data_IF_843884894413
#
_entry.id   IF_843884894413
#
_cell.length_a   1.000
_cell.length_b   1.000
_cell.length_c   1.000
_cell.angle_alpha   90.00
_cell.angle_beta   90.00
_cell.angle_gamma   90.00
#
_symmetry.space_group_name_H-M   'P 1'
#
loop_
_entity.id
_entity.type
_entity.pdbx_description
1 polymer ?
#
# COMPACT_ATOMS: atom_id res chain seq x y z
N UNK A 1 -19.65 4.76 -0.43
CA UNK A 1 -17.87 4.97 -0.26
C UNK A 1 -17.52 3.79 -1.10
N UNK A 2 -17.48 3.11 -2.02
CA UNK A 2 -17.41 2.07 -3.48
C UNK A 2 -17.57 2.93 -4.47
N UNK A 3 -18.91 3.42 -4.59
CA UNK A 3 -19.11 4.36 -5.77
C UNK A 3 -17.88 6.05 -5.77
N UNK A 4 -18.01 5.96 -4.38
CA UNK A 4 -17.16 7.09 -4.66
C UNK A 4 -15.59 7.41 -4.67
N UNK A 5 -15.03 5.88 -4.07
CA UNK A 5 -13.68 5.46 -4.48
C UNK A 5 -13.59 5.22 -6.33
N UNK A 6 -14.25 4.42 -6.59
CA UNK A 6 -14.32 4.54 -8.05
C UNK A 6 -14.01 5.90 -8.99
N UNK A 7 -15.08 6.47 -9.06
CA UNK A 7 -15.23 8.20 -9.03
C UNK A 7 -14.29 8.52 -9.07
N UNK A 8 -13.85 8.91 -7.89
CA UNK A 8 -12.96 9.50 -7.45
C UNK A 8 -11.45 9.20 -7.24
N UNK A 9 -11.60 8.04 -7.13
CA UNK A 9 -9.67 7.19 -6.76
C UNK A 9 -9.17 6.31 -7.81
N UNK A 10 -10.23 5.09 -8.37
CA UNK A 10 -9.86 4.58 -8.85
C UNK A 10 -10.19 4.61 -10.47
N UNK A 11 -11.02 5.43 -11.23
CA UNK A 11 -11.28 5.34 -12.96
C UNK A 11 -10.19 6.63 -12.52
N UNK A 12 -9.63 7.94 -12.44
CA UNK A 12 -8.92 8.72 -12.34
C UNK A 12 -7.64 8.12 -11.80
N UNK A 13 -7.26 7.90 -11.32
CA UNK A 13 -5.94 7.12 -11.77
C UNK A 13 -5.70 5.60 -12.08
N UNK A 14 -6.67 5.23 -13.09
CA UNK A 14 -6.54 3.99 -13.94
C UNK A 14 -6.16 2.35 -13.36
N UNK A 15 -7.17 2.58 -12.16
CA UNK A 15 -6.89 1.53 -11.08
C UNK A 15 -8.34 0.53 -11.64
N UNK A 16 -8.08 0.13 -12.71
CA UNK A 16 -9.31 -0.70 -12.85
C UNK A 16 -9.30 -2.05 -12.81
N UNK A 17 -8.51 -2.64 -12.10
CA UNK A 17 -8.35 -3.99 -10.73
C UNK A 17 -8.99 -3.77 -9.78
N UNK A 18 -8.84 -2.47 -9.33
CA UNK A 18 -9.28 -2.04 -7.95
C UNK A 18 -10.66 -1.94 -7.48
N UNK A 19 -11.30 -2.43 -6.71
CA UNK A 19 -12.76 -2.19 -5.98
C UNK A 19 -13.02 -3.07 -4.69
N UNK A 20 -13.83 -2.13 -4.43
CA UNK A 20 -14.58 -3.18 -3.42
C UNK A 20 -15.79 -4.16 -3.98
N UNK A 21 -16.06 -5.24 -3.19
CA UNK A 21 -17.06 -6.11 -3.72
C UNK A 21 -16.94 -6.60 -5.05
N UNK A 22 -16.00 -7.78 -4.96
CA UNK A 22 -15.88 -7.96 -5.99
C UNK A 22 -16.57 -9.17 -6.91
N UNK A 23 -16.46 -8.71 -8.38
CA UNK A 23 -17.82 -9.92 -8.84
C UNK A 23 -17.40 -11.47 -9.19
N UNK A 24 -18.22 -12.17 -9.17
CA UNK A 24 -17.60 -13.38 -9.09
C UNK A 24 -16.66 -14.01 -9.83
N UNK A 25 -16.67 -13.22 -11.75
CA UNK A 25 -15.02 -13.56 -12.30
C UNK A 25 -13.71 -13.11 -11.69
N UNK A 26 -14.20 -12.26 -11.05
CA UNK A 26 -12.57 -11.65 -10.36
C UNK A 26 -12.34 -12.61 -8.93
N UNK A 27 -13.38 -12.68 -8.37
CA UNK A 27 -12.80 -13.72 -7.26
C UNK A 27 -12.24 -14.74 -7.09
N UNK A 28 -12.58 -15.79 -8.76
CA UNK A 28 -11.89 -16.58 -8.86
C UNK A 28 -10.04 -16.12 -9.75
N UNK A 29 -9.87 -15.16 -9.43
CA UNK A 29 -8.38 -14.69 -9.40
C UNK A 29 -7.53 -14.11 -8.87
N UNK A 30 -8.58 -13.72 -7.36
CA UNK A 30 -8.19 -12.97 -6.29
C UNK A 30 -7.26 -14.48 -5.22
N UNK A 31 -6.60 -14.19 -4.42
CA UNK A 31 -5.80 -14.35 -3.85
C UNK A 31 -6.75 -15.36 -2.53
N UNK A 32 -7.31 -16.09 -2.09
CA UNK A 32 -7.75 -16.34 -0.50
C UNK A 32 -7.11 -15.68 0.22
N UNK A 33 -7.69 -14.97 1.23
CA UNK A 33 -7.03 -14.18 2.83
C UNK A 33 -7.42 -15.33 3.92
N UNK A 34 -8.53 -16.09 4.00
CA UNK A 34 -8.58 -16.90 5.12
C UNK A 34 -9.71 -18.29 4.55
N UNK A 35 -9.76 -18.93 5.10
CA UNK A 35 -10.65 -20.41 5.45
C UNK A 35 -11.95 -19.87 5.72
N UNK A 36 -13.01 -20.51 5.26
CA UNK A 36 -14.26 -20.26 6.13
C UNK A 36 -15.34 -22.07 5.40
N UNK A 37 -14.96 -22.47 6.94
CA UNK A 37 -15.58 -24.18 6.91
C UNK A 37 -14.85 -24.76 6.19
N UNK A 38 -13.65 -24.82 6.46
CA UNK A 38 -12.63 -25.21 5.54
C UNK A 38 -12.85 -25.05 4.35
N UNK A 39 -13.14 -24.07 3.69
CA UNK A 39 -13.17 -24.06 2.23
C UNK A 39 -12.43 -22.57 2.16
N UNK A 40 -11.27 -22.30 1.24
CA UNK A 40 -11.04 -21.02 1.02
C UNK A 40 -11.79 -20.04 0.57
N UNK A 41 -11.70 -18.97 1.51
CA UNK A 41 -12.32 -17.43 0.54
C UNK A 41 -11.83 -16.48 -0.07
N UNK A 42 -11.72 -16.63 -1.45
CA UNK A 42 -11.61 -15.51 -2.33
C UNK A 42 -11.74 -14.24 -2.69
N UNK A 43 -11.74 -13.34 -2.52
CA UNK A 43 -12.35 -11.92 -2.94
C UNK A 43 -13.68 -11.65 -1.70
N UNK A 44 -13.84 -12.01 -0.79
CA UNK A 44 -14.78 -11.36 0.30
C UNK A 44 -13.80 -10.90 1.29
N UNK A 45 -13.85 -9.90 2.06
CA UNK A 45 -13.09 -9.20 3.26
C UNK A 45 -12.84 -10.02 4.50
N UNK A 46 -11.61 -10.12 4.64
CA UNK A 46 -11.87 -10.62 5.92
C UNK A 46 -11.43 -10.11 7.54
N UNK A 47 -11.71 -8.60 7.55
CA UNK A 47 -12.33 -8.30 8.49
C UNK A 47 -13.50 -8.16 9.00
N UNK A 48 -14.15 -8.43 9.98
CA UNK A 48 -15.51 -8.90 9.76
C UNK A 48 -16.24 -7.37 10.30
N UNK A 49 -15.87 -6.37 11.16
CA UNK A 49 -16.69 -5.27 10.88
C UNK A 49 -16.85 -4.46 9.37
N UNK A 50 -15.99 -4.91 8.32
CA UNK A 50 -16.05 -4.58 6.95
C UNK A 50 -17.23 -5.83 6.13
N UNK A 51 -17.05 -6.98 6.55
CA UNK A 51 -18.15 -7.78 6.09
C UNK A 51 -19.46 -7.65 6.87
N UNK A 52 -19.65 -7.12 8.08
CA UNK A 52 -20.65 -6.61 8.54
C UNK A 52 -21.43 -5.45 8.38
N UNK A 53 -20.55 -4.47 7.49
CA UNK A 53 -20.96 -3.26 6.88
C UNK A 53 -21.46 -3.20 4.88
N UNK A 54 -21.40 -4.70 4.73
CA UNK A 54 -21.85 -5.48 3.75
C UNK A 54 -20.59 -5.53 2.71
N UNK A 55 -19.04 -5.60 3.46
CA UNK A 55 -17.74 -5.26 2.59
C UNK A 55 -17.00 -4.18 2.30
N UNK A 56 -17.92 -3.06 2.36
CA UNK A 56 -17.39 -2.01 2.02
C UNK A 56 -16.68 -0.67 3.54
N UNK A 57 -15.94 -0.77 3.22
CA UNK A 57 -15.50 0.06 4.78
C UNK A 57 -14.30 1.07 4.70
N UNK A 58 -13.62 2.21 5.22
CA UNK A 58 -12.62 2.66 4.67
C UNK A 58 -11.23 2.30 4.82
N UNK A 59 -11.39 1.46 6.25
CA UNK A 59 -10.35 0.59 6.85
C UNK A 59 -9.98 -0.25 6.15
N UNK A 60 -10.99 -1.36 5.36
CA UNK A 60 -11.07 -2.23 5.03
C UNK A 60 -11.71 -2.76 3.26
N UNK A 61 -11.82 -3.67 2.74
CA UNK A 61 -12.60 -4.36 1.76
C UNK A 61 -12.64 -3.75 0.17
N UNK A 62 -11.47 -3.05 0.23
CA UNK A 62 -10.41 -3.12 -0.82
C UNK A 62 -10.14 -4.31 -1.83
N UNK A 63 -9.93 -4.92 -2.86
CA UNK A 63 -9.33 -5.74 -3.54
C UNK A 63 -8.65 -4.70 -5.11
N UNK A 64 -7.18 -4.91 -4.97
CA UNK A 64 -6.61 -4.52 -5.76
C UNK A 64 -5.01 -5.40 -6.67
N UNK A 65 -4.48 -4.93 -7.78
CA UNK A 65 -3.44 -5.89 -8.16
C UNK A 65 -2.00 -4.71 -8.00
N UNK A 66 -0.77 -5.27 -7.91
CA UNK A 66 0.34 -4.52 -7.68
C UNK A 66 0.00 -3.58 -9.32
N UNK A 67 0.14 -3.42 -10.33
CA UNK A 67 -0.09 -2.46 -11.09
C UNK A 67 -0.83 -1.62 -10.60
N UNK A 68 -2.15 -1.66 -9.82
CA UNK A 68 -2.84 -0.56 -9.71
C UNK A 68 -2.27 -0.12 -8.50
N UNK A 69 -1.90 -0.60 -7.57
CA UNK A 69 -1.21 -0.20 -6.40
C UNK A 69 -0.24 1.35 -6.62
N UNK A 70 0.86 0.36 -7.87
CA UNK A 70 2.12 1.16 -8.19
C UNK A 70 1.56 2.64 -9.11
N UNK A 71 0.09 2.81 -9.64
CA UNK A 71 -0.33 3.69 -10.32
C UNK A 71 -0.73 4.70 -9.31
N UNK A 72 -1.38 4.03 -7.77
CA UNK A 72 -1.29 5.33 -6.76
C UNK A 72 -0.21 5.85 -6.28
N UNK A 73 0.65 4.61 -6.31
CA UNK A 73 1.95 5.11 -5.07
C UNK A 73 2.84 6.43 -5.58
N UNK A 74 3.00 5.82 -7.58
CA UNK A 74 3.43 6.98 -8.46
C UNK A 74 2.52 8.18 -8.30
N UNK A 75 1.46 8.41 -8.45
CA UNK A 75 0.54 9.86 -7.96
C UNK A 75 1.12 10.25 -6.52
N UNK A 76 0.95 9.79 -5.72
CA UNK A 76 1.89 9.75 -4.69
C UNK A 76 3.33 10.57 -4.71
N UNK A 77 4.35 9.99 -5.20
CA UNK A 77 5.65 10.29 -5.69
C UNK A 77 5.73 11.87 -6.48
N UNK A 78 4.75 11.80 -7.20
CA UNK A 78 4.46 12.98 -8.67
C UNK A 78 3.49 13.95 -7.96
N UNK A 79 3.93 14.27 -6.23
CA UNK A 79 2.62 15.32 -5.34
C UNK A 79 1.70 15.46 -6.04
N UNK A 80 0.43 14.88 -6.57
CA UNK A 80 -0.75 14.51 -6.76
C UNK A 80 -0.86 14.49 -8.26
N UNK A 81 0.11 14.62 -9.16
CA UNK A 81 -0.21 14.37 -10.77
C UNK A 81 -0.69 12.94 -10.93
N UNK A 82 -1.44 13.00 -11.64
CA UNK A 82 -1.78 11.59 -12.19
C UNK A 82 -1.98 11.55 -13.40
N UNK A 83 -2.16 10.41 -14.09
CA UNK A 83 -2.77 10.09 -15.53
C UNK A 83 -3.10 11.15 -16.73
N UNK A 84 -4.68 12.28 -15.89
CA UNK A 84 -5.45 12.99 -16.15
C UNK A 84 -4.71 14.31 -16.36
N UNK A 85 -3.75 14.69 -14.98
CA UNK A 85 -2.94 15.53 -14.83
C UNK A 85 -3.28 15.80 -13.08
N UNK A 86 -3.69 16.95 -12.70
CA UNK A 86 -3.37 17.12 -11.20
C UNK A 86 -4.94 16.28 -10.44
N UNK A 87 -4.59 15.03 -9.66
CA UNK A 87 -5.61 14.51 -9.19
C UNK A 87 -6.06 15.08 -7.75
N UNK A 88 -5.40 15.92 -6.75
CA UNK A 88 -5.21 16.18 -5.91
C UNK A 88 -4.22 17.22 -5.67
N UNK A 89 -4.18 18.46 -5.06
CA UNK A 89 -3.12 19.49 -5.26
C UNK A 89 -2.16 19.04 -4.09
N UNK A 90 -0.98 19.89 -4.60
CA UNK A 90 0.20 19.10 -4.20
C UNK A 90 0.33 19.60 -2.30
N UNK A 91 -0.63 21.36 -2.26
CA UNK A 91 -0.80 21.45 -1.41
C UNK A 91 -1.50 20.52 -0.43
N UNK A 92 -2.47 19.72 -0.65
CA UNK A 92 -3.42 19.11 -0.03
C UNK A 92 -2.51 17.53 0.28
N UNK A 93 -1.44 17.09 -1.08
CA UNK A 93 -0.92 15.91 -0.17
C UNK A 93 0.50 15.82 0.68
N UNK A 94 0.87 17.45 0.60
CA UNK A 94 1.74 18.08 1.42
C UNK A 94 0.96 17.69 2.84
N UNK A 95 -0.14 18.23 3.14
CA UNK A 95 -1.18 17.85 3.98
C UNK A 95 -0.96 16.77 4.75
N UNK A 96 -1.26 15.63 4.56
CA UNK A 96 -1.25 14.41 4.39
C UNK A 96 -0.04 14.08 4.96
N UNK A 97 1.41 14.22 4.94
CA UNK A 97 2.39 13.86 4.82
C UNK A 97 3.30 14.66 5.91
N UNK A 98 2.21 15.50 6.47
CA UNK A 98 2.76 16.81 7.41
C UNK A 98 2.70 16.02 8.82
N UNK A 99 3.80 15.85 9.71
CA UNK A 99 3.22 15.72 11.19
C UNK A 99 3.07 16.74 12.33
N UNK A 100 2.58 16.19 12.75
CA UNK A 100 1.36 17.14 14.24
C UNK A 100 2.37 16.66 15.33
N UNK A 101 2.46 17.45 16.40
CA UNK A 101 3.21 17.43 17.73
C UNK A 101 3.08 16.05 18.48
N UNK A 102 1.75 15.14 18.01
CA UNK A 102 1.30 13.89 18.85
C UNK A 102 1.22 13.35 18.10
N UNK A 103 1.73 13.45 16.38
CA UNK A 103 1.69 12.31 15.50
C UNK A 103 2.28 10.81 15.36
N UNK A 104 3.87 10.95 16.30
CA UNK A 104 4.77 9.86 16.39
C UNK A 104 5.04 9.51 14.63
N UNK A 105 4.82 8.26 14.85
CA UNK A 105 5.00 7.77 13.38
C UNK A 105 3.92 7.94 12.52
N UNK A 106 2.72 8.46 12.99
CA UNK A 106 1.06 8.65 11.95
C UNK A 106 0.94 9.70 11.12
N UNK A 107 0.74 9.56 10.41
CA UNK A 107 0.37 10.03 9.24
C UNK A 107 -0.94 10.27 9.08
N UNK A 108 -2.01 11.46 8.09
CA UNK A 108 -2.91 11.44 7.74
C UNK A 108 -3.28 10.21 6.82
N UNK A 109 -3.99 9.05 7.43
CA UNK A 109 -4.60 7.85 6.49
C UNK A 109 -3.03 6.96 5.90
N UNK A 110 -1.60 7.27 6.75
CA UNK A 110 -0.24 6.68 6.47
C UNK A 110 0.61 6.45 7.65
N UNK A 111 1.45 5.71 7.69
CA UNK A 111 2.24 5.72 8.80
C UNK A 111 3.77 5.92 8.18
N UNK A 112 4.71 6.29 9.02
CA UNK A 112 5.95 6.62 8.71
C UNK A 112 7.15 6.28 9.29
N UNK A 113 8.32 6.60 9.61
CA UNK A 113 9.41 6.07 10.15
C UNK A 113 9.12 7.29 11.35
N UNK A 114 9.75 6.51 12.18
CA UNK A 114 10.33 7.11 13.77
C UNK A 114 11.57 7.68 13.02
N UNK A 115 11.14 9.33 13.55
CA UNK A 115 12.30 10.28 12.82
C UNK A 115 13.66 10.67 14.37
N UNK A 116 13.52 9.86 15.31
CA UNK A 116 14.84 9.68 16.22
C UNK A 116 14.62 8.01 17.25
N UNK A 117 14.07 7.12 16.39
CA UNK A 117 14.33 5.64 17.54
C UNK A 117 15.37 4.87 16.63
N UNK A 118 15.88 4.29 18.16
CA UNK A 118 16.76 3.59 17.55
C UNK A 118 16.13 2.02 16.72
N UNK A 119 15.10 2.00 16.81
CA UNK A 119 14.72 0.74 16.44
C UNK A 119 14.20 1.16 14.56
N UNK A 120 14.58 0.07 13.98
CA UNK A 120 14.42 0.17 11.95
C UNK A 120 13.06 0.23 11.83
N UNK A 121 12.88 0.96 10.82
CA UNK A 121 11.61 1.23 10.29
C UNK A 121 10.62 -0.34 9.86
N UNK A 122 9.50 -0.50 10.53
CA UNK A 122 8.39 -1.26 9.79
C UNK A 122 8.47 -1.33 7.90
N UNK A 123 9.38 -0.36 7.65
CA UNK A 123 10.05 -0.87 5.91
C UNK A 123 10.98 -1.19 5.46
N UNK A 124 12.02 -1.04 6.50
CA UNK A 124 13.22 -1.38 6.31
C UNK A 124 14.26 -0.70 6.90
N UNK A 125 15.35 -1.14 7.28
CA UNK A 125 16.70 -0.52 7.33
C UNK A 125 17.06 1.03 6.65
N UNK A 126 16.79 0.77 5.52
CA UNK A 126 17.44 1.58 4.29
C UNK A 126 16.45 2.81 4.35
N UNK A 127 15.56 2.59 4.48
CA UNK A 127 14.26 3.55 4.10
C UNK A 127 14.80 4.91 4.53
N UNK A 128 14.12 6.51 3.91
CA UNK A 128 14.40 7.29 4.28
C UNK A 128 13.37 8.00 4.99
N UNK A 129 13.55 8.99 6.32
CA UNK A 129 12.94 9.88 7.19
C UNK A 129 11.94 10.32 6.74
N UNK A 130 12.10 10.36 5.12
CA UNK A 130 10.44 11.16 4.38
C UNK A 130 9.78 10.20 3.52
N UNK A 131 9.70 9.05 3.87
CA UNK A 131 8.86 7.75 3.29
C UNK A 131 7.68 7.56 4.24
N UNK A 132 6.54 7.15 3.36
CA UNK A 132 5.38 6.66 4.58
C UNK A 132 5.03 5.29 3.21
N UNK A 133 3.79 4.46 4.28
CA UNK A 133 3.49 3.62 3.61
C UNK A 133 2.22 2.67 4.92
N UNK A 134 1.82 1.87 4.44
CA UNK A 134 1.08 1.15 5.31
C UNK A 134 0.88 -0.61 4.77
N UNK A 135 0.95 -0.95 5.69
CA UNK A 135 0.70 -2.84 6.00
C UNK A 135 -0.45 -3.23 5.83
N UNK A 136 -0.92 -4.32 5.58
CA UNK A 136 -2.51 -4.60 5.51
C UNK A 136 -2.40 -5.99 6.32
N UNK A 137 -3.21 -5.87 7.05
CA UNK A 137 -3.37 -7.77 8.04
C UNK A 137 -3.27 -9.04 6.75
N UNK A 138 -3.42 -9.16 5.89
CA UNK A 138 -3.16 -10.42 5.33
C UNK A 138 -1.93 -10.28 4.09
N UNK A 139 -1.32 -9.55 5.53
CA UNK A 139 0.57 -9.63 5.13
C UNK A 139 0.78 -8.85 3.85
N UNK A 140 0.36 -7.68 3.02
CA UNK A 140 0.70 -6.53 2.00
C UNK A 140 1.17 -5.39 2.68
N UNK A 141 1.84 -4.77 1.94
CA UNK A 141 2.89 -3.83 2.07
C UNK A 141 2.93 -2.73 1.31
N UNK A 142 2.39 -1.77 1.45
CA UNK A 142 2.90 -0.47 0.53
C UNK A 142 3.92 0.62 0.92
N UNK A 143 5.20 0.64 0.58
CA UNK A 143 5.66 1.86 0.48
C UNK A 143 6.20 2.59 -0.10
N UNK A 144 5.72 4.40 0.15
CA UNK A 144 6.76 5.35 -0.88
C UNK A 144 7.72 5.89 -0.13
N UNK A 145 8.75 6.26 -0.87
CA UNK A 145 9.96 6.87 -0.62
C UNK A 145 10.33 7.88 -1.39
N UNK A 146 10.09 9.30 -1.23
CA UNK A 146 10.37 10.65 -2.20
C UNK A 146 12.35 10.43 -2.34
N UNK A 147 12.43 10.75 -1.11
CA UNK A 147 14.01 10.63 -1.28
C UNK A 147 14.56 9.75 -2.01
N UNK A 148 14.46 8.68 -2.05
CA UNK A 148 15.06 7.49 -3.27
C UNK A 148 14.00 7.60 -4.90
N UNK A 149 12.93 8.09 -4.87
CA UNK A 149 11.93 8.38 -5.94
C UNK A 149 11.52 7.11 -6.09
N UNK A 150 11.13 6.21 -5.05
CA UNK A 150 11.06 4.61 -5.13
C UNK A 150 9.81 4.42 -4.60
N UNK A 151 9.05 3.31 -4.61
CA UNK A 151 8.25 2.57 -3.78
C UNK A 151 8.11 1.44 -4.21
N UNK A 152 7.69 0.65 -3.07
CA UNK A 152 7.30 -0.86 -3.18
C UNK A 152 5.76 -1.44 -2.97
N UNK A 153 5.45 -2.21 -3.84
CA UNK A 153 4.36 -2.91 -3.65
C UNK A 153 4.55 -4.07 -3.54
N UNK A 154 4.56 -5.34 -1.50
CA UNK A 154 4.26 -6.34 -2.02
C UNK A 154 2.91 -6.74 -1.20
N UNK A 155 2.44 -7.72 -2.03
CA UNK A 155 1.56 -8.38 -2.00
C UNK A 155 1.24 -9.74 -1.12
N UNK A 156 1.35 -10.08 -0.27
CA UNK A 156 0.96 -11.86 0.28
C UNK A 156 -0.23 -12.17 0.76
N UNK A 157 -1.10 -13.22 0.80
CA UNK A 157 -1.78 -14.01 1.66
C UNK A 157 -1.58 -14.76 2.77
N UNK A 158 -0.65 -14.14 3.60
CA UNK A 158 -0.40 -14.84 4.73
C UNK A 158 -1.51 -15.29 5.93
N UNK A 159 -2.71 -14.41 5.81
CA UNK A 159 -3.64 -14.61 6.71
C UNK A 159 -4.22 -15.88 6.26
N UNK A 160 -4.06 -16.32 4.92
CA UNK A 160 -4.94 -17.24 4.40
C UNK A 160 -4.91 -18.85 5.02
N UNK A 161 -3.89 -19.48 5.33
CA UNK A 161 -3.24 -20.35 6.15
C UNK A 161 -2.28 -20.91 6.64
N UNK A 162 -1.42 -19.65 7.67
CA UNK A 162 -0.07 -19.81 7.75
C UNK A 162 0.42 -21.23 8.48
N UNK A 163 0.91 -21.72 7.62
CA UNK A 163 1.84 -22.84 8.55
C UNK A 163 2.95 -22.89 9.24
N UNK A 164 3.59 -21.68 9.07
CA UNK A 164 4.92 -21.05 9.50
C UNK A 164 4.40 -20.82 11.06
N UNK A 165 5.08 -21.48 11.96
CA UNK A 165 4.85 -20.58 13.43
C UNK A 165 5.67 -19.25 13.34
N UNK A 166 5.01 -18.39 14.27
CA UNK A 166 5.43 -17.10 13.71
C UNK A 166 5.42 -16.35 12.53
N UNK A 167 4.47 -16.97 11.69
CA UNK A 167 4.24 -16.22 10.40
C UNK A 167 4.61 -15.07 10.20
N UNK A 168 4.13 -13.90 11.30
CA UNK A 168 4.43 -12.45 11.25
C UNK A 168 5.74 -12.01 11.32
N UNK A 169 6.34 -12.86 12.31
CA UNK A 169 7.88 -12.34 12.59
C UNK A 169 8.62 -13.11 11.49
N UNK A 170 8.39 -13.74 10.95
CA UNK A 170 9.11 -14.61 9.75
C UNK A 170 9.05 -13.30 8.19
N UNK A 171 7.13 -12.74 8.21
CA UNK A 171 7.21 -11.81 7.24
C UNK A 171 7.85 -10.58 7.18
N UNK A 172 8.10 -10.02 8.70
CA UNK A 172 8.63 -8.42 9.14
C UNK A 172 10.04 -8.97 8.62
N UNK A 173 10.69 -9.79 8.55
CA UNK A 173 12.20 -10.58 7.82
C UNK A 173 12.19 -10.54 6.72
N UNK A 174 11.29 -10.64 6.14
CA UNK A 174 10.90 -11.08 4.32
C UNK A 174 10.77 -9.56 4.26
N UNK A 175 9.96 -8.85 4.43
CA UNK A 175 9.77 -7.43 3.94
C UNK A 175 10.87 -6.71 4.26
N UNK A 176 11.52 -6.58 5.06
CA UNK A 176 12.65 -5.67 5.39
C UNK A 176 14.31 -5.71 4.67
N UNK A 177 14.43 -7.12 4.43
CA UNK A 177 15.16 -7.80 3.31
C UNK A 177 15.08 -7.05 2.01
N UNK A 178 13.39 -7.75 1.27
CA UNK A 178 13.05 -6.89 0.45
C UNK A 178 13.11 -5.74 0.02
N UNK A 179 12.58 -5.07 0.98
CA UNK A 179 12.91 -3.19 1.18
C UNK A 179 14.41 -2.36 0.93
N UNK A 180 15.01 -3.40 1.55
CA UNK A 180 16.64 -2.88 1.29
C UNK A 180 17.20 -3.52 0.28
N UNK A 181 16.66 -4.35 0.20
CA UNK A 181 17.46 -4.90 -1.51
C UNK A 181 16.89 -4.08 -2.85
N UNK A 182 15.48 -3.63 -2.89
CA UNK A 182 14.61 -2.54 -3.41
C UNK A 182 16.09 -1.73 -3.62
N UNK A 183 16.39 -0.86 -2.60
CA UNK A 183 16.88 0.65 -2.10
C UNK A 183 18.14 0.25 -2.92
N UNK A 184 18.43 -0.92 -2.45
CA UNK A 184 19.77 -1.27 -3.18
C UNK A 184 20.19 -0.88 -4.75
N UNK A 185 18.90 -2.22 -5.10
CA UNK A 185 19.09 -2.77 -6.38
C UNK A 185 18.90 -1.48 -7.45
N UNK A 186 17.48 -0.72 -7.27
CA UNK A 186 17.20 0.56 -7.79
C UNK A 186 18.49 1.55 -8.05
N UNK A 187 18.62 1.57 -8.88
CA UNK A 187 20.25 2.82 -9.24
C UNK A 187 19.64 4.24 -8.43
N UNK A 188 20.26 4.93 -7.94
CA UNK A 188 19.75 6.19 -7.51
C UNK A 188 20.07 6.91 -8.73
N UNK A 189 20.58 6.79 -9.99
CA UNK A 189 20.44 7.33 -11.07
C UNK A 189 19.52 8.81 -11.80
N UNK A 190 18.25 8.54 -11.04
CA UNK A 190 17.19 9.91 -11.63
C UNK A 190 17.78 10.95 -11.20
N UNK A 191 19.09 10.66 -9.93
CA UNK A 191 19.46 11.92 -8.94
C UNK A 191 19.90 12.76 -10.33
N UNK A 192 20.83 12.65 -12.24
CA UNK A 192 21.40 13.47 -12.10
C UNK A 192 21.48 13.64 -13.83
N UNK A 193 20.63 12.63 -14.48
CA UNK A 193 20.06 12.86 -16.12
C UNK A 193 19.22 12.54 -16.75
N UNK A 194 17.64 12.13 -16.28
CA UNK A 194 16.62 11.44 -17.15
C UNK A 194 15.51 12.23 -16.77
N UNK A 195 14.88 13.72 -16.46
CA UNK A 195 13.91 14.27 -16.86
C UNK A 195 13.46 14.35 -17.87
N UNK A 196 14.19 13.57 -18.92
CA UNK A 196 13.65 14.14 -21.00
C UNK A 196 12.88 12.63 -20.84
N UNK A 197 13.09 11.79 -20.75
CA UNK A 197 11.85 10.09 -21.13
C UNK A 197 12.08 9.31 -20.32
N UNK A 198 11.19 9.34 -19.63
CA UNK A 198 10.04 8.43 -18.85
C UNK A 198 8.84 8.74 -18.68
#
# INVERSE_FOLDING_TARGET
LDRFADTEVFDPLGMGQTRFRLPARLKRRTAPSGIWRGQPVPGDVNDQNAAAFGGVAGHAGVFSTGRDLARFAQVWLKEGMGPKGVWVSPASMRQFLTRGPRSGTRLLGWDSPELAGEEPSIYGTLISQSAYGHTGFTGTELWIDPTHDLFLVFLTNRAFDPKAQDSMKGLKAVRTELSDAAIRLVPHSCAQQLVARC
#
